data_IF_911385664145
#
_entry.id   IF_911385664145
#
_cell.length_a   1.000
_cell.length_b   1.000
_cell.length_c   1.000
_cell.angle_alpha   90.00
_cell.angle_beta   90.00
_cell.angle_gamma   90.00
#
_symmetry.space_group_name_H-M   'P 1'
#
loop_
_entity.id
_entity.type
_entity.pdbx_description
1 polymer ?
#
# COMPACT_ATOMS: atom_id res chain seq x y z
N UNK A 1 18.04 -29.23 8.37
CA UNK A 1 16.81 -28.58 7.74
C UNK A 1 16.62 -26.88 8.32
N UNK A 2 16.46 -25.89 7.49
CA UNK A 2 16.08 -24.33 8.32
C UNK A 2 14.89 -24.16 7.84
N UNK A 3 14.21 -23.80 8.88
CA UNK A 3 12.47 -23.29 8.50
C UNK A 3 12.46 -21.90 8.27
N UNK A 4 12.39 -21.70 7.40
CA UNK A 4 12.28 -19.93 7.22
C UNK A 4 11.72 -19.61 8.25
N UNK A 5 11.62 -18.28 9.12
CA UNK A 5 11.81 -17.53 10.05
C UNK A 5 9.68 -17.30 9.25
N UNK A 6 8.76 -16.78 9.89
CA UNK A 6 7.90 -16.01 9.93
C UNK A 6 8.00 -14.65 9.81
N UNK A 7 8.05 -14.12 8.45
CA UNK A 7 8.52 -12.88 8.14
C UNK A 7 6.60 -12.39 8.18
N UNK A 8 6.61 -11.17 8.91
CA UNK A 8 5.38 -10.45 8.64
C UNK A 8 5.36 -9.00 7.42
N UNK A 9 4.41 -9.07 6.59
CA UNK A 9 4.70 -8.16 5.54
C UNK A 9 3.56 -8.21 5.00
N UNK A 10 3.03 -6.88 4.90
CA UNK A 10 1.37 -6.14 4.45
C UNK A 10 1.53 -6.69 3.02
N UNK A 11 0.56 -7.05 1.92
CA UNK A 11 0.25 -7.13 1.07
C UNK A 11 -0.56 -6.02 0.54
N UNK A 12 -0.78 -5.74 -0.49
CA UNK A 12 -1.29 -4.43 -0.48
C UNK A 12 -2.68 -4.08 -0.29
N UNK A 13 -3.50 -5.25 -0.35
CA UNK A 13 -5.52 -5.34 0.36
C UNK A 13 -4.88 -5.05 1.59
N UNK A 14 -4.13 -5.65 2.51
CA UNK A 14 -4.30 -5.29 3.56
C UNK A 14 -3.58 -4.20 4.57
N UNK A 15 -2.59 -3.55 4.07
CA UNK A 15 -2.56 -2.35 4.16
C UNK A 15 -2.92 -1.33 3.73
N UNK A 16 -3.94 -1.43 2.43
CA UNK A 16 -4.90 -0.46 2.38
C UNK A 16 -6.06 -0.62 2.87
N UNK A 17 -6.52 -1.91 3.90
CA UNK A 17 -7.28 -2.15 4.81
C UNK A 17 -7.14 -1.32 6.23
N UNK A 18 -5.79 -1.61 6.83
CA UNK A 18 -5.49 -1.02 7.82
C UNK A 18 -4.90 0.35 7.88
N UNK A 19 -4.55 1.09 6.78
CA UNK A 19 -4.60 2.34 6.35
C UNK A 19 -5.75 3.53 6.47
N UNK A 20 -7.11 3.07 6.12
CA UNK A 20 -8.28 3.66 5.69
C UNK A 20 -8.38 4.38 6.60
N UNK A 21 -8.08 4.33 7.77
CA UNK A 21 -8.49 5.44 8.99
C UNK A 21 -7.43 7.06 8.80
N UNK A 22 -5.88 6.57 8.29
CA UNK A 22 -5.08 7.48 8.37
C UNK A 22 -5.32 8.14 7.13
N UNK A 23 -5.46 7.20 5.58
CA UNK A 23 -5.15 7.89 4.21
C UNK A 23 -6.79 7.81 4.15
N UNK A 24 -7.01 8.92 2.79
CA UNK A 24 -8.05 8.91 2.30
C UNK A 24 -8.08 8.29 1.21
N UNK A 25 -8.88 7.69 0.17
CA UNK A 25 -8.73 6.82 -1.32
C UNK A 25 -8.02 8.06 -2.22
N UNK A 26 -8.67 9.43 -1.82
CA UNK A 26 -7.90 10.44 -2.69
C UNK A 26 -6.40 10.93 -2.26
N UNK A 27 -6.22 10.83 -1.38
CA UNK A 27 -4.27 11.23 -0.75
C UNK A 27 -3.87 9.85 -1.58
N UNK A 28 -4.33 8.82 -1.22
CA UNK A 28 -3.30 7.28 -1.86
C UNK A 28 -3.69 7.59 -3.64
N UNK A 29 -4.44 7.81 -4.03
CA UNK A 29 -4.60 8.02 -5.46
C UNK A 29 -3.50 9.28 -5.78
N UNK A 30 -3.58 9.71 -5.07
CA UNK A 30 -2.30 11.23 -5.58
C UNK A 30 -1.05 10.95 -5.11
N UNK A 31 -0.60 9.91 -4.28
CA UNK A 31 0.46 9.30 -3.99
C UNK A 31 0.73 8.38 -5.04
N UNK A 32 0.00 7.12 -5.40
CA UNK A 32 0.09 6.10 -6.49
C UNK A 32 -0.51 5.92 -7.86
N UNK A 33 -0.79 6.62 -7.85
CA UNK A 33 -1.49 7.32 -9.46
C UNK A 33 -2.76 6.28 -9.18
N UNK A 34 -2.51 5.61 -8.69
CA UNK A 34 -4.24 4.58 -8.68
C UNK A 34 -5.40 5.13 -8.47
N UNK A 35 -6.54 4.87 -9.51
CA UNK A 35 -7.73 5.31 -9.03
C UNK A 35 -8.49 4.96 -7.92
N UNK A 36 -9.22 5.48 -7.23
CA UNK A 36 -9.96 5.52 -6.14
C UNK A 36 -10.65 4.77 -5.67
N UNK A 37 -11.66 4.08 -6.35
CA UNK A 37 -12.83 3.29 -6.89
C UNK A 37 -11.85 1.82 -6.75
N UNK A 38 -10.48 1.49 -7.59
CA UNK A 38 -9.97 0.10 -7.33
C UNK A 38 -9.56 0.37 -6.13
N UNK A 39 -8.71 1.14 -5.58
CA UNK A 39 -7.89 1.71 -4.12
C UNK A 39 -9.29 0.83 -3.09
N UNK A 40 -10.52 1.59 -3.37
CA UNK A 40 -11.83 0.84 -2.47
C UNK A 40 -11.74 -0.53 -2.78
N UNK A 41 -12.17 -1.14 -3.83
CA UNK A 41 -12.07 -2.60 -4.02
C UNK A 41 -11.26 -3.01 -3.67
N UNK A 42 -9.45 -2.75 -3.48
CA UNK A 42 -8.82 -3.68 -2.86
C UNK A 42 -8.97 -3.63 -1.48
N UNK A 43 -8.78 -2.48 -0.43
CA UNK A 43 -9.48 -2.47 0.56
C UNK A 43 -10.28 -3.47 1.48
N UNK A 44 -11.38 -3.21 0.66
CA UNK A 44 -12.39 -4.25 0.88
C UNK A 44 -12.69 -6.11 0.22
N UNK A 45 -11.26 -5.91 -0.14
CA UNK A 45 -11.05 -7.34 -0.72
C UNK A 45 -12.17 -7.81 -1.71
N UNK A 46 -12.77 -7.10 -2.06
CA UNK A 46 -13.72 -7.25 -3.63
C UNK A 46 -13.01 -7.71 -5.01
N UNK A 47 -11.62 -7.29 -4.98
CA UNK A 47 -10.62 -7.30 -5.85
C UNK A 47 -9.25 -7.49 -5.67
N UNK A 48 -8.83 -8.23 -6.67
CA UNK A 48 -7.17 -7.87 -5.84
C UNK A 48 -6.01 -7.28 -6.89
N UNK A 49 -5.22 -6.24 -6.74
CA UNK A 49 -4.44 -5.64 -7.84
C UNK A 49 -3.72 -6.80 -9.02
N UNK A 50 -3.79 -6.30 -9.74
CA UNK A 50 -2.59 -6.83 -10.71
C UNK A 50 -1.59 -6.90 -10.05
N UNK A 51 -0.58 -7.67 -10.48
CA UNK A 51 1.26 -8.10 -10.09
C UNK A 51 1.51 -5.99 -10.60
N UNK A 52 1.50 -5.75 -11.62
CA UNK A 52 2.07 -4.38 -12.22
C UNK A 52 1.38 -3.16 -11.10
N UNK A 53 0.45 -3.23 -10.88
CA UNK A 53 -0.43 -2.74 -10.00
C UNK A 53 -0.04 -2.37 -8.53
N UNK A 54 0.08 -3.45 -8.21
CA UNK A 54 0.60 -4.02 -7.11
C UNK A 54 1.68 -3.20 -6.48
N UNK A 55 2.72 -3.69 -7.36
CA UNK A 55 4.12 -3.11 -7.67
C UNK A 55 4.15 -1.76 -7.39
N UNK A 56 3.11 -0.95 -8.19
CA UNK A 56 2.82 1.00 -8.61
C UNK A 56 2.64 1.13 -7.08
N UNK A 57 1.52 0.72 -6.55
CA UNK A 57 1.22 0.93 -5.18
C UNK A 57 2.51 0.60 -4.19
N UNK A 58 3.24 -0.40 -3.82
CA UNK A 58 4.08 -0.34 -3.61
C UNK A 58 5.47 0.29 -3.70
N UNK A 59 5.74 0.83 -4.72
CA UNK A 59 7.08 1.59 -4.99
C UNK A 59 6.40 3.20 -4.43
N UNK A 60 5.42 3.30 -4.75
CA UNK A 60 4.68 4.83 -4.11
C UNK A 60 4.97 4.66 -2.81
N UNK A 61 4.67 3.82 -2.11
CA UNK A 61 4.32 4.22 -0.67
C UNK A 61 5.34 3.76 -0.21
N UNK A 62 6.75 3.24 -0.42
CA UNK A 62 8.23 3.07 -0.02
C UNK A 62 8.66 4.42 -0.33
N UNK A 63 8.76 5.15 -1.10
CA UNK A 63 9.32 6.85 -1.48
C UNK A 63 8.31 7.42 -0.96
N UNK A 64 7.22 7.73 -0.66
CA UNK A 64 6.82 8.72 0.49
C UNK A 64 7.43 8.13 2.06
N UNK A 65 7.45 6.81 2.33
CA UNK A 65 7.98 6.31 3.28
C UNK A 65 9.58 7.18 3.33
N UNK A 66 10.11 7.08 2.51
CA UNK A 66 11.39 7.56 2.85
C UNK A 66 11.92 9.35 2.80
N UNK A 67 10.77 9.54 1.98
CA UNK A 67 10.44 11.00 2.33
C UNK A 67 10.46 11.48 3.92
N UNK A 68 9.18 10.87 4.57
CA UNK A 68 9.56 10.97 5.87
C UNK A 68 9.82 10.96 6.55
N UNK A 69 10.72 10.03 6.54
CA UNK A 69 11.85 9.54 7.27
C UNK A 69 13.12 10.60 7.16
N UNK A 70 13.37 11.45 6.41
CA UNK A 70 14.01 12.37 5.99
C UNK A 70 13.88 13.95 6.66
N UNK A 71 12.84 14.15 7.32
CA UNK A 71 12.24 14.99 8.70
C UNK A 71 13.59 15.26 9.33
N UNK A 72 13.73 16.47 9.73
CA UNK A 72 14.58 16.83 10.83
C UNK A 72 14.30 17.89 11.27
N UNK A 73 14.44 18.89 12.80
CA UNK A 73 14.26 19.76 13.51
C UNK A 73 15.85 19.79 14.08
#
# INVERSE_FOLDING_TARGET
MRLPWLQYAFDVESLLYYYDKIFTRAALEHITGINQKQLSHYACGRSKPRRDTAEKIVQALHALGHELIAISV
#
